data_IF_898346962506
#
_entry.id   IF_898346962506
#
_cell.length_a   1.000
_cell.length_b   1.000
_cell.length_c   1.000
_cell.angle_alpha   90.00
_cell.angle_beta   90.00
_cell.angle_gamma   90.00
#
_symmetry.space_group_name_H-M   'P 1'
#
loop_
_entity.id
_entity.type
_entity.pdbx_description
1 polymer ?
#
# COMPACT_ATOMS: atom_id res chain seq x y z
N UNK A 1 -33.83 -14.06 -16.88
CA UNK A 1 -32.54 -13.89 -15.52
C UNK A 1 -31.94 -12.73 -16.23
N UNK A 2 -31.80 -11.44 -15.03
CA UNK A 2 -30.70 -10.15 -15.40
C UNK A 2 -29.64 -10.30 -15.41
N UNK A 3 -28.77 -10.13 -16.34
CA UNK A 3 -27.34 -10.07 -15.51
C UNK A 3 -26.83 -9.24 -14.85
N UNK A 4 -26.11 -9.22 -13.49
CA UNK A 4 -26.18 -8.01 -12.51
C UNK A 4 -24.49 -7.67 -13.34
N UNK A 5 -24.24 -6.97 -14.14
CA UNK A 5 -23.71 -6.07 -14.44
C UNK A 5 -22.43 -5.86 -13.37
N UNK A 6 -21.17 -6.59 -13.18
CA UNK A 6 -20.34 -6.03 -12.33
C UNK A 6 -20.10 -4.41 -12.60
N UNK A 7 -20.45 -3.80 -11.80
CA UNK A 7 -19.78 -2.42 -11.47
C UNK A 7 -18.29 -2.70 -11.68
N UNK A 8 -17.89 -2.48 -12.50
CA UNK A 8 -16.28 -1.86 -12.53
C UNK A 8 -16.41 -0.36 -11.40
N UNK A 9 -15.85 -0.39 -10.35
CA UNK A 9 -15.51 0.42 -9.32
C UNK A 9 -15.12 1.71 -10.36
N UNK A 10 -15.87 2.57 -10.33
CA UNK A 10 -15.17 4.07 -10.80
C UNK A 10 -14.39 4.93 -9.84
N UNK A 11 -13.11 4.63 -10.17
CA UNK A 11 -12.26 4.49 -8.95
C UNK A 11 -11.49 6.23 -9.47
N UNK A 12 -11.65 7.16 -8.55
CA UNK A 12 -10.48 8.30 -8.85
C UNK A 12 -9.75 8.58 -8.18
N UNK A 13 -8.44 8.92 -8.82
CA UNK A 13 -7.29 8.99 -7.85
C UNK A 13 -7.31 10.09 -6.83
N UNK A 14 -6.77 9.92 -5.61
CA UNK A 14 -6.20 10.66 -4.80
C UNK A 14 -6.06 12.19 -5.69
N UNK A 15 -6.54 13.31 -5.01
CA UNK A 15 -6.35 14.75 -5.50
C UNK A 15 -4.59 14.71 -5.68
N UNK A 16 -3.91 13.79 -5.28
CA UNK A 16 -2.75 14.47 -4.69
C UNK A 16 -1.73 13.49 -5.93
N UNK A 17 -2.22 12.85 -6.18
CA UNK A 17 -1.49 12.29 -7.45
C UNK A 17 -1.35 13.01 -8.66
N UNK A 18 0.09 13.12 -9.17
CA UNK A 18 0.41 13.57 -10.34
C UNK A 18 -0.27 13.05 -11.48
N UNK A 19 -0.96 14.34 -12.63
CA UNK A 19 -1.74 13.19 -13.76
C UNK A 19 -0.60 12.57 -14.81
N UNK A 20 1.23 13.22 -14.62
CA UNK A 20 1.80 12.69 -15.79
C UNK A 20 2.37 11.34 -15.46
N UNK A 21 2.59 10.92 -15.78
CA UNK A 21 3.37 9.12 -15.58
C UNK A 21 4.85 9.35 -16.00
N UNK A 22 5.47 9.96 -14.85
CA UNK A 22 6.52 9.82 -14.87
C UNK A 22 7.21 8.54 -15.22
N UNK A 23 8.32 8.10 -15.94
CA UNK A 23 9.10 6.61 -16.01
C UNK A 23 10.26 6.93 -15.29
N UNK A 24 10.44 5.67 -14.09
CA UNK A 24 12.02 5.66 -13.57
C UNK A 24 12.45 4.76 -14.19
N UNK A 25 12.34 3.73 -14.97
CA UNK A 25 12.59 2.97 -15.38
C UNK A 25 14.18 3.45 -16.06
N UNK A 26 15.05 2.13 -15.45
CA UNK A 26 17.21 2.78 -16.19
C UNK A 26 17.49 3.82 -14.81
N UNK A 27 16.70 4.30 -14.11
CA UNK A 27 17.38 4.65 -12.95
C UNK A 27 18.03 3.41 -11.78
N UNK A 28 19.17 3.66 -12.08
CA UNK A 28 20.24 3.06 -11.07
C UNK A 28 19.83 2.72 -9.52
N UNK A 29 20.96 1.95 -8.94
CA UNK A 29 20.89 1.82 -7.41
C UNK A 29 21.30 3.80 -6.66
N UNK A 30 22.39 3.94 -7.22
CA UNK A 30 23.51 5.13 -7.01
C UNK A 30 22.02 6.20 -7.16
N UNK A 31 21.75 6.58 -8.53
CA UNK A 31 20.94 7.64 -8.58
C UNK A 31 19.70 7.74 -7.89
N UNK A 32 18.99 6.44 -7.01
CA UNK A 32 18.03 6.32 -6.67
C UNK A 32 17.91 6.86 -5.14
N UNK A 33 19.68 6.15 -4.61
CA UNK A 33 20.05 6.62 -3.54
C UNK A 33 20.54 8.05 -3.06
N UNK A 34 21.00 8.68 -4.07
CA UNK A 34 21.01 10.31 -4.30
C UNK A 34 19.57 10.69 -4.14
N UNK A 35 18.81 10.80 -4.84
CA UNK A 35 17.09 10.96 -4.81
C UNK A 35 16.95 11.47 -3.56
N UNK A 36 17.11 10.15 -2.58
CA UNK A 36 17.30 10.08 -1.48
C UNK A 36 17.79 11.06 -0.72
N UNK A 37 18.81 11.34 -0.80
CA UNK A 37 19.56 12.12 0.10
C UNK A 37 19.38 13.85 -0.33
N UNK A 38 19.22 13.96 -1.21
CA UNK A 38 18.36 15.05 -1.99
C UNK A 38 17.03 15.86 -0.92
N UNK A 39 16.39 15.09 -0.85
CA UNK A 39 15.19 15.01 0.36
C UNK A 39 15.26 15.26 1.75
N UNK A 40 16.76 14.85 1.85
CA UNK A 40 17.08 15.11 3.45
C UNK A 40 16.73 16.26 4.46
N UNK A 41 17.04 17.15 4.08
CA UNK A 41 16.49 18.74 4.50
C UNK A 41 15.15 18.50 4.24
N UNK A 42 14.86 18.60 3.51
CA UNK A 42 13.16 18.99 2.97
C UNK A 42 12.55 18.09 4.22
N UNK A 43 13.03 16.99 4.44
CA UNK A 43 12.13 15.90 5.30
C UNK A 43 12.34 16.04 6.38
N UNK A 44 13.38 16.85 6.67
CA UNK A 44 14.14 16.79 8.30
C UNK A 44 13.18 18.20 8.67
N UNK A 45 12.94 18.89 8.05
CA UNK A 45 12.14 20.11 8.15
C UNK A 45 10.64 20.42 8.38
N UNK A 46 10.28 18.75 8.08
CA UNK A 46 8.64 18.36 8.35
C UNK A 46 8.44 17.58 9.20
N UNK A 47 9.62 16.82 9.95
CA UNK A 47 9.41 15.67 11.06
C UNK A 47 8.90 16.28 11.90
N UNK A 48 8.65 16.97 12.47
CA UNK A 48 7.66 17.41 13.76
C UNK A 48 6.32 17.53 13.09
N UNK A 49 5.53 17.81 12.21
CA UNK A 49 5.05 17.89 11.33
C UNK A 49 4.34 16.62 11.14
N UNK A 50 5.06 15.74 11.10
CA UNK A 50 4.83 14.19 10.25
C UNK A 50 4.42 13.72 11.99
N UNK A 51 4.74 13.94 13.05
CA UNK A 51 4.60 13.25 14.16
C UNK A 51 3.37 13.56 14.23
N UNK A 52 3.27 15.00 14.36
CA UNK A 52 1.93 15.63 14.66
C UNK A 52 0.59 15.20 13.90
N UNK A 53 0.22 14.96 12.96
CA UNK A 53 -0.51 15.01 12.06
C UNK A 53 -0.73 13.36 11.48
N UNK A 54 0.51 12.55 12.71
CA UNK A 54 0.04 10.87 12.48
C UNK A 54 0.32 10.39 11.05
N UNK A 55 0.41 10.91 9.64
CA UNK A 55 0.91 10.44 8.69
C UNK A 55 1.69 11.52 8.41
N UNK A 56 2.07 10.94 6.29
CA UNK A 56 2.64 11.72 5.82
C UNK A 56 2.26 13.46 5.72
N UNK A 57 2.71 14.05 5.66
CA UNK A 57 2.79 15.83 5.18
C UNK A 57 2.44 15.52 3.26
N UNK A 58 1.41 16.27 3.43
CA UNK A 58 0.95 16.03 1.64
C UNK A 58 1.77 16.77 0.84
N UNK A 59 3.40 17.53 1.46
CA UNK A 59 4.27 17.79 0.72
C UNK A 59 5.50 16.99 0.62
N UNK A 60 5.96 16.25 1.85
CA UNK A 60 6.06 15.05 1.95
C UNK A 60 6.56 14.02 0.97
N UNK A 61 4.86 13.36 0.65
CA UNK A 61 4.11 12.50 -0.06
C UNK A 61 4.38 13.13 -1.60
N UNK A 62 4.17 14.45 -1.99
CA UNK A 62 4.27 14.77 -3.13
C UNK A 62 6.18 14.63 -3.55
N UNK A 63 6.91 15.10 -2.48
CA UNK A 63 8.12 14.82 -2.99
C UNK A 63 8.70 13.66 -2.98
N UNK A 64 8.06 12.65 -2.24
CA UNK A 64 8.76 11.03 -2.49
C UNK A 64 8.21 10.51 -3.87
N UNK A 65 6.91 10.93 -4.20
CA UNK A 65 6.48 10.62 -5.49
C UNK A 65 7.63 11.54 -6.77
N UNK A 66 7.60 12.62 -6.98
CA UNK A 66 8.67 13.16 -7.65
C UNK A 66 9.82 12.71 -7.65
N UNK A 67 10.48 12.57 -6.71
CA UNK A 67 11.73 11.80 -6.76
C UNK A 67 11.98 10.26 -6.55
N UNK A 68 10.62 9.41 -7.11
CA UNK A 68 10.55 8.16 -7.27
C UNK A 68 10.43 6.92 -5.80
N UNK A 69 10.50 7.61 -5.42
CA UNK A 69 10.86 6.85 -4.20
C UNK A 69 10.17 5.32 -3.48
N UNK A 70 8.69 5.69 -3.80
CA UNK A 70 7.50 4.79 -3.59
C UNK A 70 7.84 3.62 -5.41
N UNK A 71 8.50 4.06 -5.93
CA UNK A 71 8.48 3.35 -6.91
C UNK A 71 9.66 2.48 -7.42
N UNK A 72 9.89 2.25 -6.12
CA UNK A 72 11.56 1.59 -6.34
C UNK A 72 11.59 0.15 -7.05
N UNK A 73 11.02 -0.71 -6.20
CA UNK A 73 10.61 -1.87 -6.53
C UNK A 73 9.44 -2.45 -7.82
N UNK A 74 8.70 -0.98 -7.76
CA UNK A 74 7.74 -1.64 -9.32
C UNK A 74 8.46 -2.02 -10.36
N UNK A 75 7.62 -2.24 -11.20
CA UNK A 75 8.09 -3.12 -12.05
C UNK A 75 8.63 -2.31 -13.31
N UNK A 76 9.42 -2.05 -13.99
CA UNK A 76 10.13 -1.24 -15.45
C UNK A 76 9.24 -1.22 -16.66
N UNK A 77 7.67 -2.48 -16.27
CA UNK A 77 7.23 -2.53 -17.89
C UNK A 77 5.51 -1.41 -17.31
N UNK A 78 5.87 -0.77 -16.08
CA UNK A 78 4.83 0.04 -15.56
C UNK A 78 5.26 1.10 -15.32
N UNK A 79 6.86 1.59 -15.56
CA UNK A 79 7.60 2.97 -15.37
C UNK A 79 8.35 2.42 -14.23
N UNK A 80 8.06 2.03 -13.51
CA UNK A 80 8.76 1.73 -11.67
C UNK A 80 10.64 1.33 -11.90
N UNK A 81 11.08 1.48 -11.07
CA UNK A 81 12.89 1.15 -11.02
C UNK A 81 13.37 -0.06 -11.16
N UNK A 82 12.20 -0.43 -10.80
CA UNK A 82 12.71 -2.35 -10.71
C UNK A 82 13.63 -2.85 -9.91
N UNK A 83 14.48 -2.18 -8.89
CA UNK A 83 15.65 -2.24 -8.17
C UNK A 83 15.40 -3.25 -7.36
N UNK A 84 16.36 -3.89 -6.83
CA UNK A 84 16.11 -4.90 -5.69
C UNK A 84 16.17 -4.07 -4.56
N UNK A 85 16.07 -5.11 -3.46
CA UNK A 85 15.29 -4.73 -2.61
C UNK A 85 16.23 -4.56 -1.25
N UNK A 86 17.79 -4.47 -1.90
CA UNK A 86 18.65 -4.26 -0.70
C UNK A 86 18.85 -2.54 -1.10
N UNK A 87 18.24 -1.98 -2.03
CA UNK A 87 18.21 -0.50 -2.21
C UNK A 87 17.27 0.28 -1.29
N UNK A 88 15.81 -0.53 -0.73
CA UNK A 88 15.42 -0.18 0.75
C UNK A 88 15.88 0.35 1.69
N UNK A 89 17.12 -0.80 2.21
CA UNK A 89 17.99 -0.63 3.49
C UNK A 89 18.73 0.66 3.25
N UNK A 90 19.13 1.09 2.17
CA UNK A 90 19.53 2.55 2.21
C UNK A 90 19.19 3.59 2.08
N UNK A 91 18.20 3.48 1.31
CA UNK A 91 16.92 4.71 1.42
C UNK A 91 16.52 5.03 2.83
N UNK A 92 16.01 3.85 3.41
CA UNK A 92 15.42 4.11 4.55
C UNK A 92 16.10 4.83 5.47
N UNK A 93 17.69 3.96 5.53
CA UNK A 93 18.68 4.64 6.47
C UNK A 93 19.10 5.74 6.34
N UNK A 94 19.37 6.43 4.98
CA UNK A 94 19.32 7.88 4.91
C UNK A 94 18.29 9.14 5.55
N UNK A 95 17.17 8.47 4.89
CA UNK A 95 15.76 9.02 5.59
C UNK A 95 15.76 9.16 7.43
N UNK A 96 16.07 7.73 8.01
CA UNK A 96 15.47 7.60 9.19
C UNK A 96 16.72 8.40 9.86
N UNK A 97 17.55 8.93 9.53
CA UNK A 97 18.60 9.84 10.11
C UNK A 97 17.68 11.23 10.88
N UNK A 98 16.47 11.00 9.76
CA UNK A 98 16.02 12.98 10.00
C UNK A 98 14.73 12.87 10.54
N UNK A 99 13.73 11.90 9.90
CA UNK A 99 12.39 11.06 10.12
C UNK A 99 12.48 9.55 10.25
N UNK A 100 12.31 8.75 11.22
CA UNK A 100 12.26 7.73 10.94
C UNK A 100 10.23 6.90 10.89
N UNK A 101 9.68 7.79 10.53
CA UNK A 101 8.21 7.91 10.07
C UNK A 101 7.82 7.74 9.00
N UNK A 102 8.97 8.81 7.96
CA UNK A 102 9.07 9.11 7.05
C UNK A 102 9.54 7.74 5.76
N UNK A 103 10.63 7.61 7.03
CA UNK A 103 11.62 5.91 6.32
C UNK A 103 10.86 5.06 6.40
N UNK A 104 10.38 4.83 7.07
CA UNK A 104 9.37 3.71 7.70
C UNK A 104 8.29 3.65 6.01
N UNK A 105 7.57 5.04 6.40
CA UNK A 105 6.49 4.89 5.18
C UNK A 105 6.71 4.50 3.68
N UNK A 106 8.15 5.13 3.17
CA UNK A 106 9.02 4.84 2.08
C UNK A 106 9.03 3.15 1.98
N UNK A 107 9.68 2.68 2.94
CA UNK A 107 9.89 1.17 3.25
C UNK A 107 8.69 0.57 2.95
N UNK A 108 7.95 0.37 3.67
CA UNK A 108 6.13 0.17 3.38
C UNK A 108 5.96 -0.27 2.55
N UNK A 109 5.41 1.02 1.87
CA UNK A 109 4.69 1.64 0.68
C UNK A 109 5.18 1.40 -0.21
N UNK A 110 6.16 1.60 -0.95
CA UNK A 110 7.63 1.27 -1.94
C UNK A 110 7.48 -0.87 -2.04
N UNK A 111 7.77 -1.07 -0.77
CA UNK A 111 7.48 -2.41 -0.84
C UNK A 111 6.34 -3.57 -1.44
N UNK A 112 5.39 -2.31 -1.37
CA UNK A 112 3.63 -3.01 -1.60
C UNK A 112 3.56 -3.41 -3.15
N UNK A 113 5.10 -2.61 -3.93
CA UNK A 113 4.22 -2.62 -5.43
C UNK A 113 5.41 -3.53 -5.92
N UNK A 114 6.17 -3.74 -5.14
CA UNK A 114 6.44 -5.66 -5.18
C UNK A 114 5.92 -6.77 -5.00
N UNK A 115 4.70 -7.02 -3.96
CA UNK A 115 3.95 -7.59 -4.02
C UNK A 115 3.35 -7.43 -4.56
N UNK A 116 2.46 -6.67 -5.02
CA UNK A 116 1.52 -6.26 -5.76
C UNK A 116 2.02 -7.15 -7.48
N UNK A 117 2.90 -7.01 -8.00
CA UNK A 117 3.60 -8.06 -8.90
C UNK A 117 3.78 -9.49 -8.75
N UNK A 118 2.74 -9.87 -8.01
CA UNK A 118 3.10 -10.89 -7.79
C UNK A 118 1.36 -11.30 -7.94
N UNK A 119 0.62 -10.46 -7.66
CA UNK A 119 -0.96 -10.55 -8.29
C UNK A 119 -0.83 -11.13 -9.45
N UNK A 120 -2.19 -11.58 -9.96
CA UNK A 120 -2.52 -12.10 -11.28
C UNK A 120 -2.59 -10.56 -12.32
N UNK A 121 -1.92 -10.60 -13.27
CA UNK A 121 -1.47 -9.57 -14.29
C UNK A 121 -2.97 -8.85 -14.60
N UNK A 122 -4.06 -9.09 -14.37
CA UNK A 122 -5.39 -8.49 -14.73
C UNK A 122 -5.94 -7.78 -12.98
N UNK A 123 -4.96 -8.01 -12.11
CA UNK A 123 -5.34 -7.18 -10.79
C UNK A 123 -4.23 -6.16 -10.93
N UNK A 124 -2.50 -6.35 -11.31
CA UNK A 124 -1.46 -5.61 -11.47
C UNK A 124 -2.32 -4.49 -12.64
N UNK A 125 -2.67 -4.58 -13.61
CA UNK A 125 -3.07 -3.66 -14.53
C UNK A 125 -4.55 -2.82 -14.04
N UNK A 126 -5.58 -3.78 -13.52
CA UNK A 126 -6.28 -2.74 -12.70
C UNK A 126 -5.70 -1.87 -11.58
N UNK A 127 -4.81 -1.97 -11.11
CA UNK A 127 -3.98 -0.62 -10.33
C UNK A 127 -3.57 0.53 -11.18
N UNK A 128 -2.60 -0.34 -11.62
CA UNK A 128 -1.30 0.63 -12.44
C UNK A 128 -1.96 1.13 -13.86
N UNK A 129 -2.79 0.64 -14.69
CA UNK A 129 -3.28 1.70 -16.19
C UNK A 129 -4.28 2.61 -15.52
N UNK A 130 -4.90 2.54 -14.19
CA UNK A 130 -5.46 4.19 -13.42
C UNK A 130 -4.26 5.07 -13.27
N UNK A 131 -3.61 4.62 -12.41
CA UNK A 131 -2.56 5.44 -11.84
C UNK A 131 -0.96 4.35 -11.74
N UNK A 132 0.05 4.77 -12.12
CA UNK A 132 1.48 4.04 -11.93
C UNK A 132 1.56 4.50 -10.73
N UNK A 133 1.33 5.49 -9.61
CA UNK A 133 1.65 6.14 -8.55
C UNK A 133 0.37 6.04 -7.52
N UNK A 134 -0.75 5.25 -7.14
CA UNK A 134 -0.97 4.33 -6.52
C UNK A 134 -0.37 4.41 -5.33
N UNK A 135 -0.35 4.27 -3.82
CA UNK A 135 -0.43 3.41 -3.04
C UNK A 135 -0.77 2.76 -2.18
N UNK A 136 -0.17 2.04 -1.53
CA UNK A 136 -1.15 0.54 -0.91
C UNK A 136 -0.72 -0.08 0.23
N UNK A 137 -1.26 0.11 1.58
CA UNK A 137 -0.79 0.09 2.66
C UNK A 137 -1.00 -1.68 2.83
N UNK A 138 -1.21 -1.97 3.65
CA UNK A 138 -0.83 -3.08 4.36
C UNK A 138 -1.11 -3.83 5.79
N UNK A 139 -2.21 -5.09 6.00
CA UNK A 139 -1.90 -4.99 7.37
C UNK A 139 -1.41 -7.03 7.66
N UNK A 140 -0.56 -7.53 7.56
CA UNK A 140 -0.21 -9.12 7.35
C UNK A 140 -0.83 -9.52 8.80
N UNK A 141 -1.67 -9.07 9.69
CA UNK A 141 -2.49 -9.75 10.40
C UNK A 141 -3.47 -10.82 10.07
N UNK A 142 -2.89 -11.84 9.70
CA UNK A 142 -3.90 -12.68 8.80
C UNK A 142 -4.87 -13.21 9.95
N UNK A 143 -5.04 -13.53 10.56
CA UNK A 143 -5.60 -13.79 11.85
C UNK A 143 -6.82 -12.91 12.48
N UNK A 144 -6.42 -11.42 12.19
CA UNK A 144 -7.33 -10.46 12.37
C UNK A 144 -8.58 -10.27 10.93
N UNK A 145 -8.54 -11.31 9.58
CA UNK A 145 -9.09 -11.52 8.74
C UNK A 145 -10.04 -12.22 8.71
N UNK A 146 -11.09 -12.58 8.24
CA UNK A 146 -11.72 -13.60 7.60
C UNK A 146 -12.68 -13.70 6.54
N UNK A 147 -11.90 -15.16 5.68
CA UNK A 147 -13.21 -14.65 4.67
C UNK A 147 -13.54 -16.23 4.07
N UNK A 148 -14.39 -16.51 3.22
CA UNK A 148 -15.47 -17.96 2.65
C UNK A 148 -15.10 -17.78 1.15
N UNK A 149 -15.59 -18.85 0.53
CA UNK A 149 -15.32 -18.78 -0.84
C UNK A 149 -17.14 -18.61 -1.21
N UNK A 150 -17.29 -17.56 -2.09
CA UNK A 150 -18.70 -17.02 -2.48
C UNK A 150 -18.13 -17.11 -4.48
N UNK A 151 -19.54 -17.32 -4.84
CA UNK A 151 -19.78 -17.79 -6.73
C UNK A 151 -19.11 -16.05 -6.64
N UNK A 152 -17.99 -16.33 -7.61
CA UNK A 152 -17.35 -15.45 -8.44
C UNK A 152 -15.94 -14.09 -7.45
N UNK A 153 -15.91 -15.32 -6.25
CA UNK A 153 -15.54 -14.46 -5.28
C UNK A 153 -14.47 -15.18 -3.93
N UNK A 154 -14.51 -14.24 -2.96
CA UNK A 154 -14.52 -13.87 -1.75
C UNK A 154 -15.41 -12.98 -0.93
N UNK A 155 -15.92 -13.75 0.13
CA UNK A 155 -16.02 -12.54 0.79
C UNK A 155 -15.53 -12.34 1.70
N UNK A 156 -14.96 -11.14 2.24
CA UNK A 156 -14.13 -11.38 3.74
C UNK A 156 -14.37 -9.84 4.48
N UNK A 157 -14.41 -9.70 5.90
CA UNK A 157 -14.33 -9.08 7.20
C UNK A 157 -13.54 -9.03 8.40
N UNK A 158 -13.28 -8.43 8.87
CA UNK A 158 -12.13 -8.27 10.05
C UNK A 158 -12.06 -6.95 10.41
N UNK A 159 -11.55 -6.80 11.96
CA UNK A 159 -10.54 -5.43 11.42
C UNK A 159 -8.95 -5.86 12.07
N UNK A 160 -7.96 -5.32 10.88
CA UNK A 160 -6.87 -5.59 11.32
C UNK A 160 -6.57 -4.35 11.82
N UNK A 161 -5.27 -4.62 12.68
CA UNK A 161 -4.10 -3.24 13.57
C UNK A 161 -3.12 -3.10 12.60
N UNK A 162 -2.69 -1.90 12.65
CA UNK A 162 -1.29 -1.71 12.54
C UNK A 162 -1.10 -1.80 10.81
N UNK A 163 -1.96 -0.90 9.80
CA UNK A 163 -2.22 -0.43 8.63
C UNK A 163 -1.29 0.53 8.69
N UNK A 164 0.06 0.52 8.39
CA UNK A 164 0.59 1.90 8.30
C UNK A 164 1.03 2.31 7.05
N UNK A 165 0.76 4.02 6.84
CA UNK A 165 0.42 4.97 5.45
C UNK A 165 -0.73 4.79 4.84
N UNK A 166 -2.09 4.43 5.64
CA UNK A 166 -3.14 3.86 5.01
C UNK A 166 -3.64 5.55 5.20
N UNK A 167 -3.81 6.51 5.73
CA UNK A 167 -4.20 7.37 5.36
C UNK A 167 -3.78 8.32 3.99
N UNK A 168 -2.42 8.11 4.01
CA UNK A 168 -1.81 8.60 2.40
C UNK A 168 -2.32 7.08 0.99
N UNK A 169 -2.59 6.07 1.58
CA UNK A 169 -3.43 5.11 0.80
C UNK A 169 -4.18 5.08 -0.51
N UNK A 170 -4.33 4.77 -1.34
CA UNK A 170 -5.72 4.48 -2.40
C UNK A 170 -5.72 2.92 -1.82
N UNK A 171 -5.14 1.93 -1.85
CA UNK A 171 -5.38 0.89 -1.64
C UNK A 171 -4.84 -0.04 -0.18
N UNK A 172 -5.32 -0.97 0.05
CA UNK A 172 -4.83 -1.78 0.90
C UNK A 172 -5.06 -3.20 0.77
N UNK A 173 -3.61 -3.92 1.34
CA UNK A 173 -3.57 -5.35 1.46
C UNK A 173 -4.02 -5.90 2.17
N UNK A 174 -5.04 -6.58 2.85
CA UNK A 174 -5.09 -7.09 4.03
C UNK A 174 -5.19 -8.33 3.68
N UNK A 175 -4.53 -9.50 5.06
CA UNK A 175 -4.04 -10.44 5.11
C UNK A 175 -5.34 -11.48 5.61
N UNK A 176 -5.78 -12.23 5.28
CA UNK A 176 -7.15 -12.91 6.19
C UNK A 176 -7.09 -14.88 6.12
N UNK A 177 -7.78 -15.27 6.64
CA UNK A 177 -7.83 -16.54 7.00
C UNK A 177 -8.82 -16.98 6.11
N UNK A 178 -8.66 -18.09 5.42
CA UNK A 178 -10.00 -18.85 4.51
C UNK A 178 -10.24 -19.74 5.19
N UNK A 179 -11.69 -19.92 5.28
CA UNK A 179 -12.55 -20.91 5.90
C UNK A 179 -13.57 -21.73 4.78
N UNK A 180 -13.84 -22.92 4.96
CA UNK A 180 -14.81 -23.81 4.02
C UNK A 180 -16.34 -23.60 5.03
N UNK A 181 -16.03 -23.34 6.50
CA UNK A 181 -17.42 -23.28 7.40
C UNK A 181 -16.93 -22.11 7.98
N UNK A 182 -18.41 -21.58 8.87
CA UNK A 182 -17.76 -20.45 9.44
C UNK A 182 -17.01 -20.71 10.75
N UNK A 183 -17.52 -21.82 11.67
CA UNK A 183 -16.58 -22.34 12.63
C UNK A 183 -15.45 -23.24 12.26
N UNK A 184 -15.29 -23.68 11.03
CA UNK A 184 -14.28 -24.59 10.54
C UNK A 184 -13.00 -24.20 10.96
N UNK A 185 -11.67 -25.10 10.62
CA UNK A 185 -10.77 -24.15 11.21
C UNK A 185 -9.83 -23.95 9.65
N UNK A 186 -8.84 -22.75 9.70
CA UNK A 186 -8.41 -21.94 8.52
C UNK A 186 -8.05 -22.80 7.41
N UNK A 187 -8.54 -23.15 6.28
CA UNK A 187 -7.71 -23.86 5.32
C UNK A 187 -6.75 -23.55 4.51
N UNK A 188 -6.87 -21.76 4.19
CA UNK A 188 -5.80 -21.12 3.85
C UNK A 188 -5.86 -19.59 4.15
N UNK A 189 -4.54 -19.18 3.72
CA UNK A 189 -4.05 -17.67 4.17
C UNK A 189 -3.60 -16.61 2.81
N UNK A 190 -4.63 -15.72 2.60
CA UNK A 190 -4.70 -15.06 1.29
C UNK A 190 -4.54 -13.52 1.48
N UNK A 191 -4.19 -12.98 0.53
CA UNK A 191 -4.97 -11.28 0.62
C UNK A 191 -5.67 -11.12 -0.31
N UNK A 192 -6.33 -9.82 0.83
CA UNK A 192 -7.73 -9.41 0.04
C UNK A 192 -6.79 -7.56 -0.15
N UNK A 193 -7.15 -7.42 -1.68
CA UNK A 193 -6.86 -6.17 -2.02
C UNK A 193 -8.04 -5.11 -2.41
N UNK A 194 -8.22 -4.35 -1.10
CA UNK A 194 -9.46 -3.27 -1.29
C UNK A 194 -8.77 -1.85 -1.30
N UNK A 195 -9.82 -1.15 -2.38
CA UNK A 195 -9.71 0.01 -2.83
C UNK A 195 -10.27 1.14 -1.32
N UNK A 196 -9.63 2.14 -1.19
CA UNK A 196 -10.23 2.95 0.18
C UNK A 196 -11.31 3.30 0.40
N UNK A 197 -12.44 3.19 -0.25
CA UNK A 197 -13.53 3.00 -0.14
C UNK A 197 -14.52 2.10 0.09
N UNK A 198 -13.83 0.82 0.42
CA UNK A 198 -14.60 -0.49 0.91
C UNK A 198 -13.73 -0.86 1.93
N UNK A 199 -13.43 0.29 3.27
CA UNK A 199 -12.93 -0.54 4.27
C UNK A 199 -12.76 1.06 5.46
N UNK A 200 -13.06 1.74 6.33
CA UNK A 200 -12.78 2.09 7.34
C UNK A 200 -11.63 2.22 8.02
N UNK A 201 -11.22 3.52 8.20
CA UNK A 201 -9.88 3.77 9.03
C UNK A 201 -10.28 4.18 10.53
N UNK A 202 -9.73 3.22 11.13
CA UNK A 202 -9.56 3.65 12.63
C UNK A 202 -8.71 4.43 13.42
N UNK A 203 -9.31 5.78 13.46
CA UNK A 203 -7.95 6.79 14.54
C UNK A 203 -7.98 6.23 15.87
N UNK A 204 -6.76 5.13 15.92
CA UNK A 204 -6.28 4.81 16.91
C UNK A 204 -4.55 4.58 17.43
N UNK A 205 -4.18 5.15 16.23
CA UNK A 205 -2.47 5.10 16.40
C UNK A 205 -2.16 6.25 17.54
N UNK A 206 -2.12 6.13 18.34
CA UNK A 206 -1.09 7.11 19.39
C UNK A 206 0.36 6.51 20.43
N UNK A 207 0.84 6.05 19.64
CA UNK A 207 2.01 6.19 20.10
C UNK A 207 3.17 6.81 20.83
N UNK A 208 4.19 6.61 21.64
CA UNK A 208 4.97 7.43 22.09
C UNK A 208 6.18 7.96 20.71
N UNK A 209 5.91 7.28 20.11
CA UNK A 209 7.22 7.69 18.47
C UNK A 209 6.88 7.03 17.33
N UNK A 210 7.17 7.13 16.25
CA UNK A 210 6.76 6.77 15.16
C UNK A 210 5.47 6.91 14.87
N UNK A 211 4.84 7.99 15.41
CA UNK A 211 3.43 8.82 15.25
C UNK A 211 3.02 8.92 13.83
N UNK A 212 4.00 9.64 12.64
CA UNK A 212 4.40 9.41 11.20
C UNK A 212 3.72 8.59 10.59
N UNK A 213 3.81 7.65 11.02
CA UNK A 213 3.42 6.22 10.41
C UNK A 213 1.86 5.86 10.02
N UNK A 214 1.27 6.75 10.90
CA UNK A 214 0.03 6.45 10.30
C UNK A 214 -0.45 5.45 10.78
N UNK A 215 -0.05 4.26 11.86
CA UNK A 215 -0.16 2.88 11.57
C UNK A 215 -1.67 2.51 12.50
N UNK A 216 -2.37 2.89 11.95
CA UNK A 216 -3.93 2.74 12.13
C UNK A 216 -4.69 1.81 12.06
N UNK A 217 -5.71 1.18 12.72
CA UNK A 217 -6.44 0.34 12.13
C UNK A 217 -7.30 0.26 10.58
N UNK A 218 -7.90 -0.73 10.30
CA UNK A 218 -8.49 -0.90 9.66
C UNK A 218 -9.70 -1.99 9.61
N UNK A 219 -10.88 -1.50 8.92
CA UNK A 219 -11.92 -2.40 9.26
C UNK A 219 -12.90 -2.33 8.12
N UNK A 220 -13.43 -3.55 7.77
CA UNK A 220 -14.22 -3.90 6.54
C UNK A 220 -15.94 -5.00 7.35
N UNK A 221 -16.86 -4.40 7.07
CA UNK A 221 -18.14 -5.50 7.37
C UNK A 221 -17.90 -6.56 5.99
N UNK A 222 -18.81 -7.77 5.70
CA UNK A 222 -18.62 -8.88 4.76
C UNK A 222 -18.63 -8.04 3.73
N UNK A 223 -17.32 -8.01 2.57
CA UNK A 223 -17.30 -7.49 1.48
C UNK A 223 -17.21 -8.55 0.22
N UNK A 224 -18.02 -8.53 -0.29
CA UNK A 224 -17.39 -9.55 -1.72
C UNK A 224 -16.15 -8.87 -2.67
N UNK A 225 -15.15 -9.73 -2.87
CA UNK A 225 -14.44 -9.44 -4.03
C UNK A 225 -14.28 -10.37 -4.75
N UNK A 226 -13.61 -10.23 -5.97
CA UNK A 226 -13.48 -10.66 -7.20
C UNK A 226 -12.10 -11.64 -6.76
N UNK A 227 -12.13 -12.73 -7.44
CA UNK A 227 -11.02 -13.72 -7.72
C UNK A 227 -9.74 -12.94 -8.15
N UNK A 228 -9.68 -11.77 -8.92
CA UNK A 228 -8.64 -11.12 -9.16
C UNK A 228 -7.65 -10.36 -7.95
N UNK A 229 -8.48 -9.82 -7.44
CA UNK A 229 -8.92 -8.76 -6.06
C UNK A 229 -7.99 -9.79 -4.76
N UNK A 230 -8.08 -10.99 -5.40
CA UNK A 230 -7.00 -12.17 -3.95
C UNK A 230 -6.50 -13.01 -4.21
N UNK A 231 -5.23 -13.07 -3.88
CA UNK A 231 -4.03 -13.45 -3.64
C UNK A 231 -3.77 -15.22 -2.86
N UNK A 232 -3.40 -15.97 -3.48
CA UNK A 232 -3.08 -17.08 -2.80
C UNK A 232 -1.54 -16.87 -2.87
N UNK A 233 -0.98 -17.58 -1.40
CA UNK A 233 0.28 -17.12 -0.72
C UNK A 233 1.35 -16.33 -1.92
N UNK A 234 1.82 -15.73 -0.43
CA UNK A 234 3.10 -14.95 -1.39
C UNK A 234 4.24 -15.75 -0.83
#
# INVERSE_FOLDING_TARGET
MKGQSTARLEWTPSATLPKARTSFAGVGYDEMLERARRLVPKIAARAEECERLRRLPDETERDLHEAGLFRIAQPARVGGADLDVGIFVDVCAEIARVCPSTAWNIGNLASHHWMLGYFPPETQDELWDVSTDVLIATSLAFPAGRGRKVEGGYEVSGRWPLSSGVDNSDWNMLGFMLREHEDGPPVDHRFALLHRSQYEIIDNWHAVGLCGTGSKDVATKAMEIGRASCRERV
#
